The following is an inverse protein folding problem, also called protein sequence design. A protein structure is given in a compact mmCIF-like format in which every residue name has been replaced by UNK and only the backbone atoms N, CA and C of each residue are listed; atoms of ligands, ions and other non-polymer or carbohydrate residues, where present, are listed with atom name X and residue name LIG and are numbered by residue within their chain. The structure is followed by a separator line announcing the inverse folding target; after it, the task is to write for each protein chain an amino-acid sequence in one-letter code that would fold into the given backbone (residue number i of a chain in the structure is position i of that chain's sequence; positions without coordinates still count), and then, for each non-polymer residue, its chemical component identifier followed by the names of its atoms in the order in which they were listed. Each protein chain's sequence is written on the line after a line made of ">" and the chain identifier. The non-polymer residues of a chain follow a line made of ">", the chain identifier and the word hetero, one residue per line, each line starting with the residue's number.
data_IF_134195813711
#
_entry.id   IF_134195813711
#
_cell.length_a   1.000
_cell.length_b   1.000
_cell.length_c   1.000
_cell.angle_alpha   90.00
_cell.angle_beta   90.00
_cell.angle_gamma   90.00
#
_symmetry.space_group_name_H-M   'P 1'
#
loop_
_entity.id
_entity.type
_entity.pdbx_description
1 polymer ?
#
# COMPACT_ATOMS: atom_id res chain seq x y z
N UNK A 1 -6.47 -4.25 4.56
CA UNK A 1 -5.79 -3.61 4.45
C UNK A 1 -4.76 -4.67 3.64
N UNK A 2 -3.52 -4.42 2.78
CA UNK A 2 -2.77 -4.97 2.14
C UNK A 2 -1.49 -4.29 1.73
N UNK A 3 -0.55 -4.75 2.21
CA UNK A 3 0.57 -3.57 1.70
C UNK A 3 1.81 -4.48 0.82
N UNK A 4 1.99 -5.86 0.59
CA UNK A 4 2.72 -6.49 -0.26
C UNK A 4 1.63 -7.12 -1.28
N UNK A 5 2.67 -7.41 -2.48
CA UNK A 5 2.25 -8.07 -3.72
C UNK A 5 2.17 -9.98 -3.07
N UNK A 6 2.58 -10.39 -2.78
CA UNK A 6 2.87 -11.44 -1.29
C UNK A 6 2.53 -11.61 -0.44
N UNK A 7 1.45 -11.34 0.24
CA UNK A 7 0.73 -10.67 1.75
C UNK A 7 1.12 -12.21 2.47
N UNK A 8 1.34 -13.17 2.36
CA UNK A 8 1.43 -14.24 2.99
C UNK A 8 3.05 -15.05 2.82
N UNK A 9 4.01 -14.12 2.52
CA UNK A 9 5.45 -14.05 2.50
C UNK A 9 6.15 -13.38 2.44
N UNK A 10 6.94 -13.50 3.46
CA UNK A 10 8.34 -12.60 3.89
C UNK A 10 8.55 -11.95 2.42
N UNK A 11 8.74 -10.75 2.42
CA UNK A 11 9.66 -9.67 1.44
C UNK A 11 10.18 -8.70 1.98
N UNK A 12 10.75 -7.93 1.11
CA UNK A 12 11.31 -6.39 1.17
C UNK A 12 10.19 -5.59 0.72
N UNK A 13 8.78 -5.89 0.03
CA UNK A 13 7.76 -5.06 -1.03
C UNK A 13 7.14 -4.32 -0.47
N UNK A 14 7.34 -4.08 1.44
CA UNK A 14 6.75 -3.05 2.47
C UNK A 14 7.57 -1.91 1.67
N UNK A 15 9.11 -1.48 1.93
CA UNK A 15 10.00 -0.60 1.70
C UNK A 15 9.97 -0.64 0.17
N UNK A 16 10.11 -1.43 -0.48
CA UNK A 16 9.96 -1.22 -1.97
C UNK A 16 8.88 -0.13 -2.59
N UNK A 17 7.81 -0.75 -2.01
CA UNK A 17 6.59 -0.10 -2.35
C UNK A 17 6.37 1.69 -1.77
N UNK A 18 6.87 1.59 -0.77
CA UNK A 18 7.03 2.48 0.30
C UNK A 18 7.17 3.81 -0.65
N UNK A 19 9.26 3.37 -1.07
CA UNK A 19 9.65 4.30 -1.64
C UNK A 19 9.60 4.35 -3.15
N UNK A 20 8.93 3.53 -3.98
CA UNK A 20 8.90 3.45 -5.30
C UNK A 20 7.85 4.32 -5.47
N UNK A 21 6.52 4.16 -5.11
CA UNK A 21 5.19 4.88 -5.43
C UNK A 21 4.53 5.99 -4.80
N UNK A 22 4.62 7.34 -5.50
CA UNK A 22 3.74 8.58 -5.01
C UNK A 22 2.55 8.11 -4.55
N UNK A 23 1.99 8.78 -3.15
CA UNK A 23 0.95 8.58 -2.72
C UNK A 23 -0.20 9.63 -2.67
N UNK A 24 -1.31 9.36 -2.85
CA UNK A 24 -2.34 9.76 -2.90
C UNK A 24 -3.45 9.46 -1.56
N UNK A 25 -3.74 10.75 -0.95
CA UNK A 25 -4.69 10.37 0.20
C UNK A 25 -6.17 10.29 -0.56
N UNK A 26 -6.47 9.05 0.27
CA UNK A 26 -7.92 8.42 -0.02
C UNK A 26 -8.65 7.84 1.05
N UNK A 27 -10.10 7.26 0.95
CA UNK A 27 -11.21 7.05 2.11
C UNK A 27 -10.92 6.01 1.70
N UNK A 28 -11.41 5.14 2.67
CA UNK A 28 -11.58 3.83 2.74
C UNK A 28 -13.11 3.61 3.15
N UNK A 29 -13.99 2.42 1.98
CA UNK A 29 -15.69 2.57 2.44
C UNK A 29 -15.74 2.96 3.74
N UNK A 30 -15.58 2.83 4.82
CA UNK A 30 -15.29 2.81 6.17
C UNK A 30 -15.41 4.23 6.32
N UNK A 31 -15.20 5.35 5.97
CA UNK A 31 -14.64 6.68 5.67
C UNK A 31 -12.92 7.09 6.31
N UNK A 32 -12.75 6.24 6.71
CA UNK A 32 -11.28 6.22 7.37
C UNK A 32 -10.15 6.61 6.25
N UNK A 33 -8.94 7.64 6.86
CA UNK A 33 -7.89 7.89 5.94
C UNK A 33 -7.13 7.26 5.47
N UNK A 34 -6.79 6.56 4.29
CA UNK A 34 -5.60 5.50 3.62
C UNK A 34 -5.10 6.44 2.33
N UNK A 35 -4.12 5.81 1.85
CA UNK A 35 -3.35 6.59 0.80
C UNK A 35 -3.35 5.32 0.12
N UNK A 36 -3.49 6.02 -1.08
CA UNK A 36 -3.21 5.11 -2.59
C UNK A 36 -1.87 5.48 -3.20
N UNK A 37 -1.36 4.31 -4.48
CA UNK A 37 -0.42 4.70 -5.10
C UNK A 37 -0.91 5.29 -6.21
N UNK A 38 -0.51 6.87 -6.33
CA UNK A 38 -0.77 7.36 -7.96
C UNK A 38 -0.82 6.57 -9.22
N UNK A 39 0.24 5.98 -9.70
CA UNK A 39 0.52 5.77 -10.92
C UNK A 39 0.73 4.00 -11.33
N UNK A 40 0.62 3.78 -10.07
CA UNK A 40 0.93 1.69 -9.65
C UNK A 40 -0.27 1.07 -10.41
N UNK A 41 0.12 0.48 -11.11
CA UNK A 41 -0.73 -1.22 -11.78
C UNK A 41 -1.07 -1.82 -10.55
N UNK A 42 -2.22 -2.42 -10.82
CA UNK A 42 -2.95 -3.26 -10.09
C UNK A 42 -1.98 -4.43 -9.57
N UNK A 43 -1.35 -4.52 -8.64
CA UNK A 43 -0.75 -5.52 -8.04
C UNK A 43 -0.93 -6.50 -6.97
N UNK A 44 -1.63 -5.82 -6.18
CA UNK A 44 -1.87 -6.39 -4.80
C UNK A 44 -2.89 -7.04 -4.81
N UNK A 45 -2.85 -8.58 -4.34
CA UNK A 45 -3.83 -10.01 -4.65
C UNK A 45 -5.24 -9.73 -3.85
N UNK A 46 -6.43 -9.15 -4.58
CA UNK A 46 -7.91 -9.55 -3.44
C UNK A 46 -7.19 -11.03 -2.58
N UNK A 47 -7.85 -11.20 -1.48
CA UNK A 47 -7.87 -12.19 -0.51
C UNK A 47 -8.79 -13.38 -0.60
N UNK A 48 -9.31 -12.92 -1.61
CA UNK A 48 -10.51 -14.42 -1.81
C UNK A 48 -11.03 -14.11 -3.36
N UNK A 49 -10.81 -13.89 -4.03
CA UNK A 49 -11.06 -13.68 -5.44
C UNK A 49 -9.31 -13.01 -6.36
N UNK A 50 -9.23 -14.41 -6.78
CA UNK A 50 -7.83 -14.91 -7.55
C UNK A 50 -8.10 -14.32 -9.13
N UNK A 51 -8.73 -13.46 -9.52
CA UNK A 51 -8.85 -13.00 -10.75
C UNK A 51 -8.99 -11.06 -10.53
N UNK A 52 -8.91 -11.00 -9.09
CA UNK A 52 -8.82 -9.36 -8.85
C UNK A 52 -7.91 -8.99 -8.13
N UNK A 53 -7.38 -7.91 -8.46
CA UNK A 53 -6.05 -7.38 -8.14
C UNK A 53 -6.43 -5.48 -7.63
N UNK A 54 -5.71 -5.26 -7.05
CA UNK A 54 -5.94 -3.60 -6.30
C UNK A 54 -4.20 -3.06 -6.25
N UNK A 55 -4.33 -1.94 -6.11
CA UNK A 55 -3.11 -0.73 -6.44
C UNK A 55 -2.93 -0.99 -5.05
N UNK A 56 -1.22 -0.57 -5.05
CA UNK A 56 -0.71 -0.34 -3.40
C UNK A 56 -1.41 0.62 -2.76
N UNK A 57 -1.61 0.08 -1.55
CA UNK A 57 -1.75 1.36 -0.05
C UNK A 57 -1.24 1.39 1.23
N UNK A 58 -1.21 2.38 2.05
CA UNK A 58 -0.42 2.48 3.29
C UNK A 58 -1.26 3.41 3.84
N UNK A 59 -1.13 3.22 5.11
CA UNK A 59 -1.49 3.65 6.46
C UNK A 59 -1.13 5.10 6.56
N UNK A 60 -1.38 6.33 7.32
CA UNK A 60 -1.09 7.35 7.36
C UNK A 60 0.11 6.84 8.20
N UNK A 61 0.44 6.22 9.38
CA UNK A 61 1.57 5.67 10.12
C UNK A 61 2.22 5.35 9.30
N UNK A 62 2.51 4.21 8.15
CA UNK A 62 3.66 3.56 7.44
C UNK A 62 4.01 4.84 6.55
N UNK A 63 3.53 6.17 5.89
CA UNK A 63 4.04 6.98 5.52
C UNK A 63 4.86 7.72 6.51
N UNK A 64 4.69 7.63 7.69
CA UNK A 64 5.96 8.67 8.70
C UNK A 64 7.14 7.98 8.19
N UNK A 65 7.65 6.59 8.13
CA UNK A 65 8.75 5.89 8.22
C UNK A 65 9.43 6.49 6.68
N UNK A 66 8.64 6.94 5.64
CA UNK A 66 9.29 7.85 4.76
C UNK A 66 9.53 9.04 5.17
N UNK A 67 9.21 9.66 5.77
CA UNK A 67 8.88 11.37 5.99
C UNK A 67 9.29 11.91 6.77
N UNK A 68 9.72 11.02 8.13
CA UNK A 68 10.05 11.56 9.23
C UNK A 68 11.93 11.34 9.04
N UNK A 69 12.78 12.61 9.07
CA UNK A 69 14.03 12.36 8.94
C UNK A 69 14.69 12.02 10.25
N UNK A 70 13.75 11.86 11.52
CA UNK A 70 14.55 11.19 13.15
C UNK A 70 14.57 10.16 12.90
N UNK A 71 13.79 8.91 12.05
CA UNK A 71 13.91 7.53 11.92
C UNK A 71 15.07 7.12 11.47
#
# INVERSE_FOLDING_TARGET
>A
MVWTQTPTQWSNYFFENLFKYEWVQTRSPAGAIQFEAKDAPEIIPDPFNPGKKRKPTMLVTDLTLRFDPGV
#
